data_IF_147146953295
#
_entry.id   IF_147146953295
#
_cell.length_a   1.000
_cell.length_b   1.000
_cell.length_c   1.000
_cell.angle_alpha   90.00
_cell.angle_beta   90.00
_cell.angle_gamma   90.00
#
_symmetry.space_group_name_H-M   'P 1'
#
loop_
_entity.id
_entity.type
_entity.pdbx_description
1 polymer ?
#
# COMPACT_ATOMS: atom_id res chain seq x y z
N UNK A 1 -23.29 -27.64 -10.62
CA UNK A 1 -23.55 -26.41 -10.83
C UNK A 1 -22.85 -25.94 -9.66
N UNK A 2 -21.98 -25.04 -8.85
CA UNK A 2 -21.44 -24.71 -7.74
C UNK A 2 -22.31 -23.94 -7.05
N UNK A 3 -22.75 -24.62 -5.97
CA UNK A 3 -23.37 -23.84 -4.97
C UNK A 3 -23.22 -22.03 -4.96
N UNK A 4 -23.97 -21.44 -4.87
CA UNK A 4 -23.40 -19.86 -4.71
C UNK A 4 -22.69 -19.50 -2.71
N UNK A 5 -23.36 -20.30 -2.24
CA UNK A 5 -22.91 -20.31 -1.11
C UNK A 5 -21.36 -20.89 -0.58
N UNK A 6 -21.45 -22.00 -1.77
CA UNK A 6 -20.02 -22.42 -1.40
C UNK A 6 -18.93 -21.88 -2.11
N UNK A 7 -19.58 -20.96 -3.42
CA UNK A 7 -18.37 -20.00 -4.24
C UNK A 7 -18.31 -18.59 -3.19
N UNK A 8 -19.27 -18.02 -2.51
CA UNK A 8 -18.71 -17.63 -1.40
C UNK A 8 -18.37 -17.72 -0.11
N UNK A 9 -18.32 -18.59 0.04
CA UNK A 9 -17.45 -19.33 1.65
C UNK A 9 -15.91 -19.18 0.65
N UNK A 10 -15.82 -20.06 -0.39
CA UNK A 10 -14.34 -20.09 -0.90
C UNK A 10 -13.35 -18.88 -1.29
N UNK A 11 -14.42 -17.96 -1.68
CA UNK A 11 -13.83 -16.46 -1.89
C UNK A 11 -13.63 -15.54 -0.64
N UNK A 12 -14.07 -15.79 0.17
CA UNK A 12 -13.77 -15.37 1.91
C UNK A 12 -12.37 -16.02 2.23
N UNK A 13 -12.67 -16.89 2.35
CA UNK A 13 -11.03 -18.03 2.33
C UNK A 13 -9.73 -17.67 1.58
N UNK A 14 -10.11 -17.68 0.40
CA UNK A 14 -8.64 -16.83 0.13
C UNK A 14 -8.88 -15.76 -0.09
N UNK A 15 -10.14 -14.82 -0.04
CA UNK A 15 -9.42 -13.11 0.65
C UNK A 15 -8.80 -13.43 1.96
N UNK A 16 -9.31 -14.32 2.64
CA UNK A 16 -8.51 -14.13 4.28
C UNK A 16 -7.17 -14.43 4.28
N UNK A 17 -6.32 -16.04 3.26
CA UNK A 17 -5.03 -16.09 2.83
C UNK A 17 -4.56 -15.14 2.34
N UNK A 18 -5.31 -14.39 1.36
CA UNK A 18 -4.57 -13.19 0.85
C UNK A 18 -4.53 -11.56 1.65
N UNK A 19 -4.91 -11.94 2.85
CA UNK A 19 -5.06 -10.90 3.78
C UNK A 19 -3.77 -10.53 4.60
N UNK A 20 -2.80 -12.39 4.74
CA UNK A 20 -2.06 -11.77 5.47
C UNK A 20 -0.15 -11.07 4.26
N UNK A 21 -0.86 -11.43 2.50
CA UNK A 21 -0.16 -10.68 1.65
C UNK A 21 -0.67 -8.97 1.14
N UNK A 22 -1.58 -8.40 1.86
CA UNK A 22 -2.96 -7.40 1.36
C UNK A 22 -2.01 -5.93 1.45
N UNK A 23 -0.96 -6.33 2.00
CA UNK A 23 0.15 -4.83 2.78
C UNK A 23 1.76 -5.03 2.18
N UNK A 24 1.88 -6.49 1.45
CA UNK A 24 2.80 -6.81 1.47
C UNK A 24 3.06 -7.12 -0.42
N UNK A 25 2.78 -5.69 -1.00
CA UNK A 25 2.91 -5.83 -2.41
C UNK A 25 3.82 -6.81 -3.67
N UNK A 26 4.83 -7.49 -2.78
CA UNK A 26 6.10 -7.86 -3.54
C UNK A 26 5.91 -9.47 -2.84
N UNK A 27 6.67 -10.31 -3.63
CA UNK A 27 6.54 -11.54 -3.22
C UNK A 27 7.36 -11.78 -2.00
N UNK A 28 6.87 -13.05 -0.99
CA UNK A 28 8.23 -13.12 0.00
C UNK A 28 9.26 -14.33 -0.57
N UNK A 29 10.31 -13.58 -1.48
CA UNK A 29 11.17 -14.47 -2.00
C UNK A 29 12.24 -13.99 -1.10
N UNK A 30 13.72 -14.50 -1.27
CA UNK A 30 14.53 -13.86 -0.60
C UNK A 30 15.29 -12.46 -1.27
N UNK A 31 15.29 -12.22 -2.66
CA UNK A 31 15.21 -11.19 -3.44
C UNK A 31 14.46 -9.91 -2.81
N UNK A 32 13.08 -9.94 -2.27
CA UNK A 32 12.19 -9.68 -1.91
C UNK A 32 12.32 -9.19 -0.24
N UNK A 33 13.19 -10.12 0.46
CA UNK A 33 13.31 -10.15 2.15
C UNK A 33 13.44 -8.53 2.38
N UNK A 34 14.29 -7.78 1.54
CA UNK A 34 14.49 -6.37 2.07
C UNK A 34 14.08 -5.57 2.31
N UNK A 35 12.62 -5.80 1.10
CA UNK A 35 11.74 -4.63 1.04
C UNK A 35 10.08 -4.41 1.88
N UNK A 36 10.45 -6.01 3.24
CA UNK A 36 8.77 -6.11 3.48
C UNK A 36 9.72 -6.17 5.45
N UNK A 37 8.98 -5.43 6.21
CA UNK A 37 9.25 -5.74 7.30
C UNK A 37 8.26 -6.61 8.18
N UNK A 38 8.75 -7.57 9.17
CA UNK A 38 7.88 -8.08 9.76
C UNK A 38 7.55 -7.22 11.28
N UNK A 39 5.71 -7.31 11.43
CA UNK A 39 5.16 -6.36 12.24
C UNK A 39 4.64 -7.54 13.71
N UNK A 40 4.96 -8.36 13.96
CA UNK A 40 4.29 -9.38 14.58
C UNK A 40 3.89 -10.63 13.59
N UNK A 41 2.36 -10.94 13.66
CA UNK A 41 1.67 -11.61 12.71
C UNK A 41 1.80 -11.37 11.44
N UNK A 42 1.89 -9.77 10.87
CA UNK A 42 1.44 -9.07 9.58
C UNK A 42 3.02 -8.66 8.95
N UNK A 43 3.19 -8.80 7.93
CA UNK A 43 4.05 -8.39 6.96
C UNK A 43 3.55 -7.29 6.17
N UNK A 44 4.64 -6.22 5.92
CA UNK A 44 4.05 -4.70 5.54
C UNK A 44 5.65 -4.31 4.93
N UNK A 45 5.03 -3.72 3.72
CA UNK A 45 6.02 -3.54 2.03
C UNK A 45 6.55 -2.00 3.20
N UNK A 46 8.34 -2.30 2.99
CA UNK A 46 8.64 -0.77 3.19
C UNK A 46 7.97 0.58 3.01
N UNK A 47 7.63 0.43 1.64
CA UNK A 47 6.43 2.14 1.29
C UNK A 47 5.26 2.10 1.74
N UNK A 48 4.77 1.01 1.93
CA UNK A 48 3.52 0.86 2.73
C UNK A 48 3.91 1.43 4.34
N UNK A 49 5.16 1.38 4.82
CA UNK A 49 5.20 1.07 6.26
C UNK A 49 5.83 3.39 6.35
N UNK A 50 6.45 3.19 5.03
CA UNK A 50 6.85 4.78 5.18
C UNK A 50 5.68 5.65 4.88
N UNK A 51 4.83 5.29 4.11
CA UNK A 51 3.52 5.69 3.74
C UNK A 51 2.84 6.28 5.09
N UNK A 52 2.82 4.72 5.89
CA UNK A 52 1.93 5.24 7.30
C UNK A 52 2.58 5.83 7.93
N UNK A 53 3.97 5.93 8.56
CA UNK A 53 4.59 6.93 9.20
C UNK A 53 5.03 8.29 8.93
N UNK A 54 4.52 9.13 7.38
CA UNK A 54 4.34 9.44 6.72
C UNK A 54 2.89 10.45 7.28
N UNK A 55 1.88 9.33 7.23
CA UNK A 55 0.68 10.07 7.58
C UNK A 55 0.76 10.42 9.28
N UNK A 56 1.14 9.64 9.84
CA UNK A 56 1.02 9.97 11.48
C UNK A 56 1.95 11.18 11.69
N UNK A 57 3.41 11.24 11.11
CA UNK A 57 4.12 12.70 11.51
C UNK A 57 3.19 13.60 10.87
N UNK A 58 2.66 13.89 9.73
CA UNK A 58 2.02 14.92 8.79
C UNK A 58 0.12 15.50 9.76
N UNK A 59 0.11 14.30 10.40
CA UNK A 59 -1.49 14.52 11.38
C UNK A 59 -0.59 15.28 12.57
N UNK A 60 0.18 14.55 13.07
CA UNK A 60 0.57 15.46 14.14
C UNK A 60 1.58 16.81 14.36
N UNK A 61 2.21 16.98 13.06
CA UNK A 61 2.66 17.95 12.60
C UNK A 61 1.10 19.17 12.40
N UNK A 62 0.43 18.67 12.12
CA UNK A 62 -0.90 19.61 11.17
C UNK A 62 -1.57 20.13 12.74
N UNK A 63 -1.56 18.86 13.99
CA UNK A 63 -2.26 19.38 14.83
C UNK A 63 -1.46 20.40 16.16
N UNK A 64 -0.04 19.88 15.95
CA UNK A 64 0.91 20.51 16.57
C UNK A 64 1.30 22.43 15.77
N UNK A 65 1.13 22.90 14.65
CA UNK A 65 1.13 23.49 14.01
C UNK A 65 0.70 24.86 14.47
N UNK A 66 0.95 25.92 14.45
CA UNK A 66 0.41 27.25 15.09
C UNK A 66 -0.32 27.66 13.74
N UNK A 67 -1.67 28.73 14.16
CA UNK A 67 -2.57 28.66 13.42
C UNK A 67 -1.47 30.31 12.23
N UNK A 68 -2.07 30.03 10.75
CA UNK A 68 -1.03 30.58 10.23
C UNK A 68 0.07 30.42 9.56
N UNK A 69 0.24 29.02 9.66
CA UNK A 69 1.85 29.18 9.63
C UNK A 69 1.78 28.37 8.17
N UNK A 70 2.90 29.29 7.17
CA UNK A 70 3.07 29.22 5.36
C UNK A 70 3.93 27.78 5.53
N UNK A 71 4.29 27.81 6.19
CA UNK A 71 5.82 26.03 6.19
C UNK A 71 4.60 25.23 5.51
N UNK A 72 3.46 24.68 5.61
CA UNK A 72 2.95 23.42 4.87
C UNK A 72 2.85 23.86 3.67
N UNK A 73 2.29 25.15 3.10
CA UNK A 73 2.25 25.47 1.54
C UNK A 73 3.56 25.52 0.88
N UNK A 74 5.02 25.89 1.46
CA UNK A 74 5.95 26.17 0.97
C UNK A 74 6.30 24.50 0.56
N UNK A 75 6.11 23.38 1.55
CA UNK A 75 5.96 22.10 2.08
C UNK A 75 5.40 21.49 0.77
N UNK A 76 4.09 21.99 0.71
CA UNK A 76 3.41 21.54 -0.53
C UNK A 76 3.88 21.85 -1.91
N UNK A 77 4.16 23.08 -2.10
CA UNK A 77 5.35 23.47 -3.80
C UNK A 77 6.61 22.59 -4.08
N UNK A 78 6.97 22.42 -2.80
CA UNK A 78 8.56 21.85 -2.91
C UNK A 78 8.22 20.18 -3.49
N UNK A 79 6.91 19.81 -2.47
CA UNK A 79 6.55 18.36 -2.91
C UNK A 79 6.04 18.18 -4.31
N UNK A 80 5.53 19.24 -4.70
CA UNK A 80 4.68 19.34 -6.03
C UNK A 80 5.64 19.45 -7.44
N UNK A 81 6.62 19.87 -7.02
CA UNK A 81 7.71 20.26 -8.09
C UNK A 81 8.66 18.66 -8.00
N UNK A 82 9.07 18.48 -6.87
CA UNK A 82 9.82 17.39 -6.97
C UNK A 82 9.28 16.10 -7.48
N UNK A 83 8.05 15.79 -7.59
CA UNK A 83 6.99 15.07 -8.13
C UNK A 83 6.80 15.08 -10.08
N UNK A 84 7.24 16.47 -10.32
CA UNK A 84 7.24 17.05 -11.31
C UNK A 84 8.64 16.73 -12.02
N UNK A 85 9.41 16.95 -11.38
CA UNK A 85 10.73 16.83 -11.80
C UNK A 85 11.48 15.45 -12.56
N UNK A 86 10.52 14.85 -12.70
CA UNK A 86 11.01 13.16 -13.49
C UNK A 86 12.35 12.29 -13.38
N UNK A 87 12.85 12.78 -11.80
CA UNK A 87 13.92 12.34 -11.25
C UNK A 87 13.63 11.02 -10.44
N UNK A 88 13.85 10.24 -10.46
CA UNK A 88 13.47 8.64 -9.57
C UNK A 88 13.94 9.06 -8.42
N UNK A 89 12.88 9.47 -7.58
CA UNK A 89 13.23 9.99 -6.09
C UNK A 89 13.03 8.95 -5.17
N UNK A 90 14.01 9.11 -3.80
CA UNK A 90 14.09 7.92 -2.77
C UNK A 90 12.84 7.18 -2.55
N UNK A 91 12.57 6.55 -1.92
CA UNK A 91 11.61 5.73 -1.14
C UNK A 91 10.99 6.56 -0.44
N UNK A 92 12.16 7.13 0.45
CA UNK A 92 11.21 7.65 1.18
C UNK A 92 10.90 9.39 0.68
N UNK A 93 11.67 9.94 -0.22
CA UNK A 93 10.54 11.20 -1.24
C UNK A 93 9.55 10.67 -1.68
N UNK A 94 9.53 9.36 -2.04
CA UNK A 94 8.14 9.27 -3.31
C UNK A 94 6.78 8.64 -2.39
N UNK A 95 7.04 7.90 -0.96
CA UNK A 95 6.43 7.79 0.22
C UNK A 95 6.38 8.03 1.43
N UNK A 96 6.91 8.80 2.19
CA UNK A 96 6.95 9.31 3.48
C UNK A 96 5.93 10.98 3.08
N UNK A 97 7.44 11.67 2.17
CA UNK A 97 6.73 12.67 2.35
C UNK A 97 5.36 13.25 1.48
N UNK A 98 4.90 12.98 0.49
CA UNK A 98 3.21 13.30 -0.02
C UNK A 98 2.41 12.82 1.07
N UNK A 99 2.76 11.39 2.11
CA UNK A 99 1.54 11.25 2.61
C UNK A 99 1.69 12.05 4.23
N UNK A 100 2.70 12.52 4.49
CA UNK A 100 2.88 13.19 5.41
C UNK A 100 2.44 14.55 5.17
N UNK A 101 2.47 15.50 4.12
CA UNK A 101 1.88 16.72 3.34
C UNK A 101 0.54 16.33 3.85
N UNK A 102 0.18 15.86 2.85
CA UNK A 102 -1.56 15.16 2.61
C UNK A 102 -2.33 15.08 3.94
N UNK A 103 -1.29 14.10 4.74
CA UNK A 103 -2.10 14.67 6.11
C UNK A 103 -1.85 15.73 7.43
N UNK A 104 -1.05 16.46 6.45
CA UNK A 104 -1.19 17.56 7.29
C UNK A 104 -1.70 18.39 6.99
N UNK A 105 -1.92 18.53 5.51
CA UNK A 105 -2.92 19.66 4.64
C UNK A 105 -4.18 19.40 5.33
N UNK A 106 -4.71 17.94 5.34
CA UNK A 106 -6.21 17.46 5.82
C UNK A 106 -6.47 18.18 6.93
N UNK A 107 -5.28 18.02 8.39
CA UNK A 107 -6.05 18.71 9.42
C UNK A 107 -6.11 19.64 9.40
N UNK A 108 -4.82 20.69 8.86
CA UNK A 108 -4.82 22.16 8.54
C UNK A 108 -6.60 22.85 8.11
N UNK A 109 -7.08 21.79 6.78
CA UNK A 109 -7.93 22.79 6.10
C UNK A 109 -9.00 21.62 7.29
N UNK A 110 -9.16 21.50 8.33
CA UNK A 110 -10.13 21.27 8.89
C UNK A 110 -10.16 21.59 10.42
N UNK A 111 -8.98 22.59 10.70
CA UNK A 111 -9.14 23.56 11.51
C UNK A 111 -9.05 25.18 11.23
N UNK A 112 -9.02 24.96 9.89
CA UNK A 112 -9.40 26.13 9.29
C UNK A 112 -11.36 26.56 9.14
N UNK A 113 -11.77 25.50 9.49
CA UNK A 113 -13.12 26.14 9.49
C UNK A 113 -13.81 26.09 7.99
N UNK A 114 -14.99 26.19 7.76
CA UNK A 114 -16.15 25.79 6.91
C UNK A 114 -15.22 25.88 5.57
N UNK A 115 -14.69 27.10 4.94
CA UNK A 115 -13.52 27.27 4.33
C UNK A 115 -12.55 26.69 3.63
N UNK A 116 -11.83 25.94 4.76
CA UNK A 116 -10.81 24.74 4.49
C UNK A 116 -11.28 23.29 4.48
N UNK A 117 -12.23 22.99 5.08
CA UNK A 117 -13.08 21.95 4.75
C UNK A 117 -12.72 21.40 3.02
N UNK A 118 -13.15 22.35 2.28
CA UNK A 118 -12.76 21.83 0.92
C UNK A 118 -11.49 20.95 0.51
N UNK A 119 -10.31 21.83 1.01
CA UNK A 119 -9.06 21.30 1.10
C UNK A 119 -8.83 19.72 1.85
N UNK A 120 -9.80 19.79 2.72
CA UNK A 120 -9.27 17.88 3.60
C UNK A 120 -10.16 17.19 2.78
N UNK A 121 -11.33 17.48 2.43
CA UNK A 121 -12.01 16.23 1.41
C UNK A 121 -11.42 16.13 0.34
N UNK A 122 -10.58 17.09 -0.53
CA UNK A 122 -10.26 16.66 -1.89
C UNK A 122 -8.67 16.36 -1.59
N UNK A 123 -8.22 16.82 -0.59
CA UNK A 123 -6.94 15.94 0.02
C UNK A 123 -6.90 14.55 -0.03
N UNK A 124 -8.36 14.28 1.06
CA UNK A 124 -8.91 12.97 1.35
C UNK A 124 -9.30 12.19 0.03
N UNK A 125 -10.03 12.31 -1.07
CA UNK A 125 -10.37 11.99 -2.15
C UNK A 125 -8.90 11.51 -3.07
N UNK A 126 -8.25 12.45 -3.24
CA UNK A 126 -7.04 11.89 -3.75
C UNK A 126 -6.45 11.22 -3.15
N UNK A 127 -5.93 10.85 -1.73
CA UNK A 127 -5.51 9.88 -1.34
C UNK A 127 -6.09 8.59 -1.49
N UNK A 128 -7.73 8.53 -1.51
CA UNK A 128 -8.07 7.44 -1.63
C UNK A 128 -8.09 7.23 -2.94
N UNK A 129 -8.26 7.76 -3.79
CA UNK A 129 -7.97 7.96 -5.83
C UNK A 129 -6.36 7.11 -5.84
N UNK A 130 -5.65 7.90 -5.66
CA UNK A 130 -4.69 7.14 -5.34
C UNK A 130 -4.37 5.75 -4.86
N UNK A 131 -4.82 5.37 -3.32
CA UNK A 131 -4.90 4.33 -3.27
C UNK A 131 -5.62 3.12 -3.78
N UNK A 132 -6.48 3.58 -4.25
CA UNK A 132 -7.15 2.84 -4.99
C UNK A 132 -6.56 2.44 -6.74
N UNK A 133 -6.34 3.59 -7.07
CA UNK A 133 -5.28 3.61 -8.33
C UNK A 133 -3.83 2.45 -8.13
N UNK A 134 -3.12 2.39 -6.96
CA UNK A 134 -2.28 1.84 -6.48
C UNK A 134 -2.74 0.49 -5.91
N UNK A 135 -3.66 0.14 -5.71
CA UNK A 135 -4.03 -1.61 -5.71
C UNK A 135 -4.30 -1.91 -6.96
N UNK A 136 -4.85 -1.20 -8.46
CA UNK A 136 -4.78 -1.78 -9.23
C UNK A 136 -4.11 -2.21 -10.07
N UNK A 137 -3.01 -1.04 -9.84
CA UNK A 137 -1.61 -1.34 -10.20
C UNK A 137 -0.83 -2.78 -10.26
N UNK A 138 -1.06 -3.35 -9.35
CA UNK A 138 -0.59 -4.91 -9.23
C UNK A 138 0.85 -4.78 -8.70
N UNK A 139 1.18 -6.21 -8.26
CA UNK A 139 2.57 -6.33 -7.91
C UNK A 139 3.42 -5.67 -8.34
N UNK A 140 4.64 -4.70 -8.37
CA UNK A 140 6.21 -4.63 -9.01
C UNK A 140 6.50 -6.15 -9.04
N UNK A 141 7.07 -6.04 -10.45
CA UNK A 141 7.51 -7.65 -10.88
C UNK A 141 8.80 -7.28 -11.55
N UNK A 142 9.46 -5.95 -11.53
CA UNK A 142 10.64 -5.61 -12.23
C UNK A 142 11.91 -6.41 -11.80
N UNK A 143 12.39 -6.85 -10.23
CA UNK A 143 12.98 -7.41 -9.95
C UNK A 143 12.76 -9.38 -10.06
N UNK A 144 11.51 -9.78 -10.91
CA UNK A 144 11.00 -11.20 -11.12
C UNK A 144 11.81 -11.07 -12.55
N UNK A 145 11.90 -10.00 -13.74
CA UNK A 145 12.27 -9.87 -15.00
C UNK A 145 13.81 -11.11 -15.27
N UNK A 146 14.69 -10.77 -13.91
CA UNK A 146 15.59 -11.67 -14.06
C UNK A 146 16.01 -12.75 -13.34
N UNK A 147 14.62 -13.06 -12.52
CA UNK A 147 14.46 -14.39 -11.68
C UNK A 147 14.74 -15.79 -12.20
N UNK A 148 15.98 -16.33 -12.03
CA UNK A 148 15.76 -17.84 -12.49
C UNK A 148 14.68 -18.45 -12.22
N UNK A 149 13.89 -18.51 -11.00
CA UNK A 149 12.74 -18.88 -10.79
C UNK A 149 11.57 -18.95 -11.78
N UNK A 150 11.66 -17.90 -12.71
CA UNK A 150 10.50 -17.39 -13.56
C UNK A 150 10.37 -18.06 -14.45
N UNK A 151 11.87 -18.59 -15.32
CA UNK A 151 11.79 -19.67 -16.61
C UNK A 151 11.65 -21.34 -16.07
N UNK A 152 11.51 -21.14 -14.58
CA UNK A 152 11.95 -22.87 -14.09
C UNK A 152 10.45 -23.36 -14.21
N UNK A 153 9.81 -24.74 -14.54
CA UNK A 153 8.63 -25.60 -14.07
C UNK A 153 8.37 -25.50 -13.31
N UNK A 154 8.53 -24.67 -11.72
CA UNK A 154 7.93 -24.66 -10.58
C UNK A 154 7.73 -23.22 -10.20
N UNK A 155 6.41 -23.18 -9.14
CA UNK A 155 6.06 -22.12 -8.37
C UNK A 155 7.41 -21.59 -8.00
N UNK A 156 7.34 -20.17 -8.29
CA UNK A 156 8.40 -19.15 -7.87
C UNK A 156 8.40 -19.36 -5.98
N UNK A 157 9.89 -19.77 -5.24
CA UNK A 157 9.43 -19.62 -3.56
C UNK A 157 8.91 -18.74 -3.43
N UNK A 158 8.83 -17.35 -3.37
CA UNK A 158 8.01 -16.44 -2.95
C UNK A 158 6.46 -16.39 -3.35
N UNK A 159 6.36 -17.71 -3.90
CA UNK A 159 4.61 -17.54 -3.93
C UNK A 159 4.28 -19.56 -3.44
N UNK A 160 5.52 -20.04 -3.16
CA UNK A 160 4.74 -21.27 -3.07
C UNK A 160 3.98 -21.46 -1.92
N UNK A 161 4.19 -20.44 -0.50
CA UNK A 161 3.33 -20.54 0.75
C UNK A 161 1.86 -20.33 0.18
N UNK A 162 1.82 -19.39 -0.72
CA UNK A 162 0.36 -19.17 -1.23
C UNK A 162 -0.45 -20.54 -2.64
N UNK A 163 0.67 -20.65 -3.02
CA UNK A 163 0.36 -22.05 -4.04
C UNK A 163 0.39 -23.12 -3.17
N UNK A 164 0.70 -23.29 -2.08
CA UNK A 164 0.22 -24.99 -1.53
C UNK A 164 -0.86 -24.28 -0.46
N UNK A 165 -1.28 -23.39 0.22
CA UNK A 165 -2.60 -22.89 0.46
C UNK A 165 -3.72 -22.80 -0.38
N UNK A 166 -3.47 -22.66 -1.85
CA UNK A 166 -4.23 -22.31 -2.45
C UNK A 166 -4.63 -24.16 -2.95
N UNK A 167 -3.44 -25.12 -3.31
CA UNK A 167 -3.29 -26.40 -3.17
C UNK A 167 -4.13 -27.70 -2.19
N UNK A 168 -3.99 -26.76 -0.89
CA UNK A 168 -4.47 -27.97 -0.09
C UNK A 168 -5.98 -27.46 0.13
N UNK A 169 -6.17 -26.04 -0.24
CA UNK A 169 -7.90 -25.87 -0.68
C UNK A 169 -8.63 -26.19 -1.80
N UNK A 170 -7.61 -26.50 -3.06
CA UNK A 170 -8.22 -27.06 -3.96
C UNK A 170 -8.46 -28.51 -3.98
N UNK A 171 -7.20 -29.15 -3.10
CA UNK A 171 -8.15 -30.41 -2.21
C UNK A 171 -8.97 -30.81 -1.41
N UNK A 172 -9.28 -29.60 -0.70
CA UNK A 172 -10.45 -29.47 0.26
C UNK A 172 -11.53 -29.02 -0.63
N UNK A 173 -11.63 -28.54 -1.18
CA UNK A 173 -12.67 -28.01 -2.18
C UNK A 173 -13.24 -29.21 -3.90
N UNK A 174 -11.93 -29.71 -4.48
CA UNK A 174 -12.32 -30.60 -5.38
C UNK A 174 -12.67 -32.14 -4.45
N UNK A 175 -12.67 -32.43 -2.96
CA UNK A 175 -13.78 -33.55 -2.77
C UNK A 175 -15.08 -33.53 -2.65
N UNK A 176 -15.84 -32.42 -3.18
CA UNK A 176 -17.22 -32.17 -2.90
C UNK A 176 -17.80 -32.04 -4.67
N UNK A 177 -16.99 -32.74 -4.92
CA UNK A 177 -17.23 -33.26 -6.93
C UNK A 177 -17.49 -34.57 -6.78
#
# INVERSE_FOLDING_TARGET
MIDRDLARRIDRFSRRAHRFHRFAHHPLCAAYRGEVVPLGRIRVCKGCLLTGMGFVAGTGAGLLAPTGSLWGLLAAWGTLLLLLTRVRPSKWLSRFLPAALGAYLAVRGLHSGPAGWGLALAVLAGFFAFWRHYRHRGPDRQACTACPELAGPTVCSGFRPIARREKAFRRLTGRWY
#
